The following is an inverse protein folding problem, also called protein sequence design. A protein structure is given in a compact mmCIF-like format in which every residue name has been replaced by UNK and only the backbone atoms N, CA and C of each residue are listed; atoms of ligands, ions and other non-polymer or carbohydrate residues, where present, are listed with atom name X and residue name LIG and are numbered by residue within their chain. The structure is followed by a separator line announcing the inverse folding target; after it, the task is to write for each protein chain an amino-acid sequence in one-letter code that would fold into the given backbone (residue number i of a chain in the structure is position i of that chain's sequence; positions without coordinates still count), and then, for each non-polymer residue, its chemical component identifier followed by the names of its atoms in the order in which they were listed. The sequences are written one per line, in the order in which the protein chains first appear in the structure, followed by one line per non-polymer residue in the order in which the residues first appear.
data_IF_266422794348
#
_entry.id   IF_266422794348
#
_cell.length_a   1.000
_cell.length_b   1.000
_cell.length_c   1.000
_cell.angle_alpha   90.00
_cell.angle_beta   90.00
_cell.angle_gamma   90.00
#
_symmetry.space_group_name_H-M   'P 1'
#
loop_
_entity.id
_entity.type
_entity.pdbx_description
1 polymer ?
#
# COMPACT_ATOMS: atom_id res chain seq x y z
N UNK A 1 -4.76 17.87 21.37
CA UNK A 1 -4.23 17.53 21.12
C UNK A 1 -4.98 17.01 20.46
N UNK A 2 -5.45 17.04 20.58
CA UNK A 2 -5.47 16.55 20.42
C UNK A 2 -6.26 16.34 19.83
N UNK A 3 -6.97 15.78 19.61
CA UNK A 3 -6.97 15.35 18.62
C UNK A 3 -7.23 14.81 18.39
N UNK A 4 -7.74 15.05 18.49
CA UNK A 4 -8.48 14.27 18.75
C UNK A 4 -8.60 13.89 17.62
N UNK A 5 -8.43 14.24 18.15
CA UNK A 5 -7.98 12.85 17.52
C UNK A 5 -9.21 11.88 17.16
N UNK A 6 -9.44 11.86 15.42
CA UNK A 6 -9.99 10.64 15.91
C UNK A 6 -9.06 9.26 16.04
N UNK A 7 -9.51 8.50 16.96
CA UNK A 7 -9.16 7.04 16.96
C UNK A 7 -8.81 6.52 16.05
N UNK A 8 -9.44 6.76 14.89
CA UNK A 8 -9.68 5.46 13.59
C UNK A 8 -8.79 6.58 12.69
N UNK A 9 -7.62 6.73 12.98
CA UNK A 9 -6.72 7.14 11.55
C UNK A 9 -6.77 5.90 11.05
N UNK A 10 -6.87 6.16 9.43
CA UNK A 10 -6.62 4.76 8.66
C UNK A 10 -5.77 5.57 7.72
N UNK A 11 -4.53 5.26 8.39
CA UNK A 11 -3.58 5.58 7.43
C UNK A 11 -3.20 4.26 6.83
N UNK A 12 -2.94 4.57 5.17
CA UNK A 12 -2.79 3.27 4.36
C UNK A 12 -1.81 3.48 3.49
N UNK A 13 -0.27 2.91 3.06
CA UNK A 13 0.66 3.14 2.23
C UNK A 13 0.63 2.10 1.52
N UNK A 14 0.61 2.90 0.24
CA UNK A 14 0.15 2.15 -1.45
C UNK A 14 2.31 1.69 -1.59
N UNK A 15 1.98 0.54 -2.21
CA UNK A 15 3.65 0.43 -2.43
C UNK A 15 4.03 -0.18 -3.88
N UNK A 16 4.70 -0.82 -4.01
CA UNK A 16 4.71 -1.98 -5.50
C UNK A 16 6.02 -2.26 -5.28
N UNK A 17 6.32 -3.58 -6.22
CA UNK A 17 7.46 -4.04 -7.14
C UNK A 17 7.05 -5.08 -7.74
N UNK A 18 8.16 -5.67 -8.04
CA UNK A 18 8.69 -6.92 -9.35
C UNK A 18 8.33 -8.52 -8.51
N UNK A 19 7.57 -8.97 -8.66
CA UNK A 19 7.17 -10.26 -8.06
C UNK A 19 8.69 -11.48 -9.10
N UNK A 20 8.56 -12.44 -7.85
CA UNK A 20 9.70 -13.23 -8.40
C UNK A 20 8.78 -14.30 -9.62
N UNK A 21 7.25 -14.50 -8.58
CA UNK A 21 6.29 -15.46 -9.60
C UNK A 21 5.19 -14.61 -9.61
N UNK A 22 4.01 -15.43 -10.38
CA UNK A 22 2.90 -14.50 -10.29
C UNK A 22 1.81 -15.15 -9.32
N UNK A 23 2.45 -16.12 -8.57
CA UNK A 23 1.82 -16.94 -7.50
C UNK A 23 1.66 -16.47 -5.75
N UNK A 24 3.28 -16.00 -5.70
CA UNK A 24 3.52 -15.42 -4.40
C UNK A 24 3.81 -14.44 -4.30
N UNK A 25 3.97 -13.63 -3.13
CA UNK A 25 4.25 -12.26 -2.37
C UNK A 25 5.94 -11.88 -2.42
N UNK A 26 6.74 -12.48 -3.28
CA UNK A 26 7.99 -12.72 -3.09
C UNK A 26 8.56 -11.78 -3.98
N UNK A 27 9.30 -9.92 -3.70
CA UNK A 27 9.72 -9.34 -4.23
C UNK A 27 10.79 -10.06 -5.04
N UNK A 28 10.99 -9.27 -6.16
CA UNK A 28 12.53 -9.81 -6.89
C UNK A 28 13.82 -9.27 -6.65
N UNK A 29 13.28 -7.59 -5.72
CA UNK A 29 14.46 -6.97 -5.35
C UNK A 29 14.11 -5.72 -4.84
N UNK A 30 14.17 -6.52 -3.32
CA UNK A 30 13.66 -4.89 -2.11
C UNK A 30 14.29 -3.94 -2.15
N UNK A 31 15.38 -3.73 -2.91
CA UNK A 31 15.67 -2.11 -2.77
C UNK A 31 15.67 -1.84 -4.37
N UNK A 32 14.45 -2.37 -5.04
CA UNK A 32 13.89 -1.46 -6.14
C UNK A 32 12.66 -1.63 -6.43
N UNK A 33 11.94 -1.42 -4.78
CA UNK A 33 10.11 -1.17 -4.60
C UNK A 33 10.00 0.65 -5.05
N UNK A 34 8.88 0.29 -5.12
CA UNK A 34 8.12 1.78 -5.71
C UNK A 34 7.54 2.00 -4.71
N UNK A 35 7.74 2.81 -4.05
CA UNK A 35 6.87 3.64 -2.59
C UNK A 35 5.65 4.72 -3.03
N UNK A 36 4.89 4.95 -3.39
CA UNK A 36 4.01 5.09 -3.97
C UNK A 36 3.49 6.60 -3.17
N UNK A 37 3.29 6.29 -1.57
CA UNK A 37 3.06 7.19 -0.48
C UNK A 37 2.32 6.28 0.67
N UNK A 38 1.84 7.21 1.60
CA UNK A 38 0.96 7.03 2.87
C UNK A 38 0.17 8.06 2.41
N UNK A 39 -1.26 7.36 2.90
CA UNK A 39 -2.69 8.34 2.38
C UNK A 39 -3.62 7.88 3.92
N UNK A 40 -4.47 9.13 3.68
CA UNK A 40 -5.12 9.59 5.26
C UNK A 40 -6.63 8.45 5.12
N UNK A 41 -6.64 7.89 4.11
CA UNK A 41 -7.74 7.11 4.25
C UNK A 41 -7.53 5.89 2.53
N UNK A 42 -8.79 4.89 2.78
CA UNK A 42 -8.51 4.12 1.89
C UNK A 42 -9.30 4.27 0.50
N UNK A 43 -9.92 5.11 0.24
CA UNK A 43 -10.66 6.03 -0.73
C UNK A 43 -9.00 6.65 -1.61
N UNK A 44 -8.60 7.27 -0.98
CA UNK A 44 -7.37 8.10 -1.43
C UNK A 44 -6.00 7.28 -1.96
N UNK A 45 -5.67 6.07 -0.94
CA UNK A 45 -5.11 5.54 -1.30
C UNK A 45 -5.95 4.24 -2.44
N UNK A 46 -6.90 4.12 -2.53
CA UNK A 46 -7.36 3.18 -3.66
C UNK A 46 -7.16 3.87 -5.13
N UNK A 47 -7.26 5.05 -5.16
CA UNK A 47 -7.04 5.88 -6.10
C UNK A 47 -5.71 5.88 -6.60
N UNK A 48 -5.19 5.96 -5.71
CA UNK A 48 -3.75 6.04 -6.24
C UNK A 48 -3.07 4.40 -6.88
N UNK A 49 -3.51 3.82 -6.09
CA UNK A 49 -3.25 2.22 -6.49
C UNK A 49 -3.55 1.66 -7.65
N UNK A 50 -4.84 2.27 -7.91
CA UNK A 50 -5.35 2.02 -9.22
C UNK A 50 -4.32 3.17 -10.94
N UNK A 51 -4.17 3.88 -10.04
CA UNK A 51 -3.42 4.97 -11.34
C UNK A 51 -2.05 4.11 -11.63
N UNK A 52 -1.68 3.67 -10.51
CA UNK A 52 -0.15 2.80 -11.02
C UNK A 52 0.05 1.65 -11.19
N UNK A 53 -1.40 0.92 -10.96
CA UNK A 53 -1.26 -0.30 -11.74
C UNK A 53 -1.52 -0.09 -13.08
N UNK A 54 -2.39 1.02 -13.51
CA UNK A 54 -2.92 0.96 -14.90
C UNK A 54 -1.72 1.28 -15.50
N UNK A 55 -0.75 1.85 -14.93
CA UNK A 55 0.63 2.75 -15.52
C UNK A 55 1.60 1.45 -15.72
N UNK A 56 1.40 0.08 -14.97
CA UNK A 56 2.39 -0.90 -15.09
C UNK A 56 1.30 -1.99 -15.40
N UNK A 57 1.07 -2.04 -16.46
CA UNK A 57 -0.24 -3.15 -16.75
C UNK A 57 0.52 -3.83 -18.06
N UNK A 58 1.52 -3.20 -18.57
CA UNK A 58 2.44 -3.79 -19.82
C UNK A 58 3.12 -4.95 -19.08
N UNK A 59 3.18 -5.05 -17.29
CA UNK A 59 4.47 -6.11 -16.75
C UNK A 59 3.67 -6.31 -15.68
N UNK A 60 3.59 -7.75 -16.04
CA UNK A 60 2.38 -8.85 -15.81
C UNK A 60 3.47 -9.19 -14.19
N UNK A 61 4.67 -8.51 -13.69
CA UNK A 61 5.43 -9.14 -12.57
C UNK A 61 4.83 -8.26 -11.34
N UNK A 62 4.66 -7.15 -12.27
CA UNK A 62 4.37 -5.33 -11.62
C UNK A 62 3.18 -5.82 -10.54
N UNK A 63 3.14 -5.59 -9.06
CA UNK A 63 2.03 -5.73 -8.56
C UNK A 63 2.19 -4.76 -7.22
N UNK A 64 0.61 -3.64 -7.17
CA UNK A 64 0.72 -3.35 -6.54
C UNK A 64 -0.27 -3.11 -5.17
N UNK A 65 0.04 -3.10 -3.94
CA UNK A 65 -0.54 -3.23 -2.77
C UNK A 65 -0.72 -2.05 -1.50
N UNK A 66 -1.66 -2.28 -0.91
CA UNK A 66 -2.60 -1.41 -0.22
C UNK A 66 -1.96 -1.98 1.52
N UNK A 67 -1.48 -1.14 2.09
CA UNK A 67 -1.44 -1.83 3.87
C UNK A 67 -2.39 -0.78 4.66
N UNK A 68 -2.90 -1.67 4.93
CA UNK A 68 -3.54 -0.92 6.15
C UNK A 68 -2.56 -0.68 7.56
N UNK A 69 -1.72 0.76 7.18
CA UNK A 69 -0.81 0.70 8.68
C UNK A 69 -1.59 0.86 9.60
N UNK A 70 -2.94 1.29 10.01
CA UNK A 70 -3.24 1.55 11.18
C UNK A 70 -3.52 0.19 11.72
N UNK A 71 -3.31 -0.77 11.18
CA UNK A 71 -3.33 -1.93 12.26
C UNK A 71 -2.29 -1.96 12.86
N UNK A 72 -0.89 -1.98 12.13
CA UNK A 72 0.37 -2.35 12.41
C UNK A 72 0.72 -1.09 13.80
N UNK A 73 -0.33 0.17 13.63
CA UNK A 73 -0.12 0.72 15.42
C UNK A 73 -0.82 0.73 16.14
N UNK A 74 -2.24 -0.22 15.72
CA UNK A 74 -2.88 -0.55 16.86
C UNK A 74 -3.52 -1.83 16.68
N UNK A 75 -3.15 -3.11 17.26
CA UNK A 75 -3.16 -4.12 16.64
C UNK A 75 -4.36 -4.51 17.91
N UNK A 76 -4.67 -3.90 18.54
CA UNK A 76 -5.56 -4.34 19.41
C UNK A 76 -6.67 -4.07 19.30
N UNK A 77 -7.33 -3.12 18.25
CA UNK A 77 -7.86 -2.31 17.78
C UNK A 77 -8.69 -2.94 16.76
N UNK A 78 -8.21 -4.02 16.28
CA UNK A 78 -8.47 -4.40 14.54
C UNK A 78 -9.89 -4.82 14.87
#
# INVERSE_FOLDING_TARGET
MTETVDAKQRLHLVFGGELTTLTDVQFRDLNNLDSVGLYPDYATALSAWKSKAQLTVDNAHMRYFIVHMHRLLDPEND
#
